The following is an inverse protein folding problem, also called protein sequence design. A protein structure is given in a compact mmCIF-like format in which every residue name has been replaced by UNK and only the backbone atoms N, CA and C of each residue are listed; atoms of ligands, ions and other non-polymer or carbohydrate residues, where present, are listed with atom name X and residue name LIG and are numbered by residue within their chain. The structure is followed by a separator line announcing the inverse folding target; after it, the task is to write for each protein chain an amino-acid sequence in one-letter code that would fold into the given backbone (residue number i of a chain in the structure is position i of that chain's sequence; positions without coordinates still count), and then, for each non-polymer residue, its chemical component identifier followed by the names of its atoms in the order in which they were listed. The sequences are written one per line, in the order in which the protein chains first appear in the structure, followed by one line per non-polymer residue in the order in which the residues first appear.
data_IF_183327520025
#
_entry.id   IF_183327520025
#
_cell.length_a   1.000
_cell.length_b   1.000
_cell.length_c   1.000
_cell.angle_alpha   90.00
_cell.angle_beta   90.00
_cell.angle_gamma   90.00
#
_symmetry.space_group_name_H-M   'P 1'
#
loop_
_entity.id
_entity.type
_entity.pdbx_description
1 polymer ?
#
# COMPACT_ATOMS: atom_id res chain seq x y z
N UNK A 1 -0.96 -11.19 -21.92
CA UNK A 1 0.73 -11.99 -22.96
C UNK A 1 1.39 -10.54 -22.66
N UNK A 2 1.98 -10.81 -21.88
CA UNK A 2 2.66 -9.47 -21.41
C UNK A 2 4.35 -10.16 -22.06
N UNK A 3 4.71 -8.87 -22.77
CA UNK A 3 6.15 -8.35 -22.89
C UNK A 3 7.28 -8.03 -21.94
N UNK A 4 8.18 -8.60 -21.47
CA UNK A 4 8.95 -8.06 -20.79
C UNK A 4 10.50 -7.74 -21.04
N UNK A 5 10.89 -6.97 -20.84
CA UNK A 5 12.56 -6.74 -20.94
C UNK A 5 12.95 -6.24 -22.36
N UNK A 6 11.91 -5.41 -23.21
CA UNK A 6 12.33 -5.03 -24.17
C UNK A 6 13.35 -4.04 -24.63
N UNK A 7 14.13 -4.02 -25.36
CA UNK A 7 15.50 -3.63 -25.35
C UNK A 7 15.68 -2.67 -26.59
N UNK A 8 14.99 -3.57 -27.97
CA UNK A 8 15.21 -3.42 -29.21
C UNK A 8 13.66 -2.96 -30.05
N UNK A 9 13.80 -2.09 -31.14
CA UNK A 9 13.10 -1.37 -32.09
C UNK A 9 12.45 -2.85 -32.61
N UNK A 10 13.39 -4.04 -32.89
CA UNK A 10 12.37 -5.36 -33.68
C UNK A 10 11.83 -6.00 -32.61
N UNK A 11 12.65 -5.94 -31.22
CA UNK A 11 11.75 -6.87 -30.24
C UNK A 11 10.00 -5.74 -29.87
N UNK A 12 10.20 -4.30 -29.93
CA UNK A 12 9.21 -3.99 -29.69
C UNK A 12 8.20 -4.17 -30.72
N UNK A 13 8.69 -3.76 -32.19
CA UNK A 13 7.69 -3.96 -33.41
C UNK A 13 7.06 -6.11 -33.52
N UNK A 14 7.75 -6.74 -32.77
CA UNK A 14 7.56 -7.71 -32.90
C UNK A 14 6.29 -8.46 -32.03
N UNK A 15 6.64 -7.40 -30.62
CA UNK A 15 5.78 -7.38 -29.36
C UNK A 15 4.18 -6.69 -30.26
N UNK A 16 4.39 -5.88 -30.60
CA UNK A 16 3.18 -4.93 -30.86
C UNK A 16 2.62 -5.64 -31.55
N UNK A 17 3.34 -6.38 -32.65
CA UNK A 17 2.40 -7.18 -33.78
C UNK A 17 1.68 -8.66 -33.45
N UNK A 18 1.73 -8.78 -32.19
CA UNK A 18 0.63 -9.79 -31.35
C UNK A 18 -0.18 -9.23 -30.89
N UNK A 19 -0.24 -8.16 -30.56
CA UNK A 19 -1.36 -7.81 -29.90
C UNK A 19 -2.50 -7.08 -30.85
N UNK A 20 -4.22 -7.05 -30.34
CA UNK A 20 -4.98 -5.87 -31.54
C UNK A 20 -4.76 -4.40 -31.97
N UNK A 21 -4.59 -4.20 -33.08
CA UNK A 21 -3.83 -3.51 -33.47
C UNK A 21 -4.81 -2.03 -33.22
N UNK A 22 -5.97 -2.21 -33.30
CA UNK A 22 -6.69 -0.67 -32.79
C UNK A 22 -6.55 -0.86 -31.36
N UNK A 23 -5.93 -1.16 -30.35
CA UNK A 23 -5.86 -0.91 -29.05
C UNK A 23 -5.25 0.83 -28.59
N UNK A 24 -5.84 1.39 -27.92
CA UNK A 24 -5.60 2.19 -27.23
C UNK A 24 -3.65 1.85 -27.34
N UNK A 25 -2.89 2.88 -27.28
CA UNK A 25 -1.26 2.52 -26.46
C UNK A 25 -1.26 3.30 -25.50
N UNK A 26 -1.17 3.31 -24.25
CA UNK A 26 -1.04 4.38 -23.44
C UNK A 26 0.43 4.04 -22.52
N UNK A 27 0.77 5.24 -21.37
CA UNK A 27 1.94 4.81 -20.59
C UNK A 27 1.95 5.07 -19.80
N UNK A 28 1.91 4.73 -18.27
CA UNK A 28 1.54 5.27 -17.15
C UNK A 28 2.37 5.79 -16.49
N UNK A 29 1.39 6.87 -15.88
CA UNK A 29 2.70 7.75 -15.32
C UNK A 29 1.83 8.04 -14.16
N UNK A 30 2.70 7.93 -12.93
CA UNK A 30 2.30 8.27 -11.41
C UNK A 30 1.32 9.22 -10.77
N UNK A 31 1.45 10.06 -11.85
CA UNK A 31 0.19 11.57 -11.19
C UNK A 31 -1.18 11.71 -11.92
N UNK A 32 -0.98 11.55 -13.50
CA UNK A 32 -2.50 11.41 -14.00
C UNK A 32 -2.90 10.19 -14.78
N UNK A 33 -2.08 8.89 -14.15
CA UNK A 33 -2.78 7.60 -15.02
C UNK A 33 -2.34 7.17 -16.35
N UNK A 34 -3.39 6.76 -16.99
CA UNK A 34 -3.10 6.14 -18.08
C UNK A 34 -2.85 7.55 -19.26
N UNK A 35 -1.91 7.58 -19.86
CA UNK A 35 -1.96 8.76 -21.10
C UNK A 35 -0.88 8.31 -22.17
N UNK A 36 -1.46 9.08 -23.08
CA UNK A 36 -0.82 8.73 -24.22
C UNK A 36 1.18 8.92 -24.33
N UNK A 37 1.52 7.96 -25.02
CA UNK A 37 2.69 7.69 -25.28
C UNK A 37 3.47 8.78 -26.83
N UNK A 38 4.56 9.33 -26.33
CA UNK A 38 5.80 9.41 -26.86
C UNK A 38 7.29 9.25 -27.01
N UNK A 39 7.78 9.03 -27.95
CA UNK A 39 9.10 8.47 -27.91
C UNK A 39 10.22 10.12 -28.41
N UNK A 40 11.22 10.25 -28.23
CA UNK A 40 11.77 11.30 -28.74
C UNK A 40 13.37 10.20 -28.98
N UNK A 41 14.69 10.92 -29.83
CA UNK A 41 15.87 10.03 -29.87
C UNK A 41 16.89 10.82 -28.56
N UNK A 42 17.16 10.66 -27.81
CA UNK A 42 18.46 10.62 -27.11
C UNK A 42 19.80 10.07 -26.70
N UNK A 43 20.44 10.26 -25.89
CA UNK A 43 21.65 10.34 -26.17
C UNK A 43 22.60 10.50 -24.85
N UNK A 44 23.23 9.71 -24.44
CA UNK A 44 24.12 9.63 -23.01
C UNK A 44 25.60 9.48 -23.20
N UNK A 45 26.62 10.11 -23.00
CA UNK A 45 27.77 10.04 -22.88
C UNK A 45 28.05 8.64 -21.71
N UNK A 46 28.77 8.14 -21.66
CA UNK A 46 29.53 6.95 -20.86
C UNK A 46 30.76 6.35 -21.59
N UNK A 47 31.52 6.64 -20.24
CA UNK A 47 32.82 6.33 -20.76
C UNK A 47 33.71 6.47 -22.21
N UNK A 48 33.27 7.75 -22.19
CA UNK A 48 34.22 8.72 -23.83
C UNK A 48 33.30 8.53 -24.50
N UNK A 49 32.03 7.11 -24.52
CA UNK A 49 31.47 6.56 -25.71
C UNK A 49 30.00 7.45 -25.75
N UNK A 50 29.46 7.60 -26.76
CA UNK A 50 27.82 7.99 -26.88
C UNK A 50 26.73 6.97 -27.50
N UNK A 51 26.45 6.74 -26.86
CA UNK A 51 25.02 5.93 -26.85
C UNK A 51 23.40 6.70 -26.57
N UNK A 52 23.31 6.29 -28.39
CA UNK A 52 21.97 7.09 -28.80
C UNK A 52 20.93 6.25 -28.74
N UNK A 53 19.34 5.85 -28.20
CA UNK A 53 18.61 5.60 -27.73
C UNK A 53 17.28 6.18 -27.70
N UNK A 54 15.97 5.21 -27.94
CA UNK A 54 14.77 6.25 -28.30
C UNK A 54 13.92 5.76 -27.16
N UNK A 55 14.06 6.93 -26.23
CA UNK A 55 12.87 6.87 -25.05
C UNK A 55 11.47 7.63 -25.06
N UNK A 56 10.94 6.92 -24.73
CA UNK A 56 9.66 6.60 -24.18
C UNK A 56 9.05 7.41 -22.84
N UNK A 57 7.93 8.13 -23.17
CA UNK A 57 7.63 9.37 -22.27
C UNK A 57 6.03 9.21 -22.28
N UNK A 58 5.58 10.21 -21.55
CA UNK A 58 3.95 10.33 -21.13
C UNK A 58 4.23 12.05 -22.06
N UNK A 59 2.83 12.22 -22.85
CA UNK A 59 2.93 12.99 -23.84
C UNK A 59 1.38 13.52 -23.31
N UNK A 60 1.04 14.34 -22.94
CA UNK A 60 0.20 15.64 -22.24
C UNK A 60 -0.98 16.37 -23.20
N UNK A 61 -0.27 16.57 -24.58
CA UNK A 61 -0.83 16.97 -25.63
C UNK A 61 -1.16 15.91 -27.19
N UNK A 62 -1.05 15.09 -26.87
CA UNK A 62 -1.38 13.96 -27.95
C UNK A 62 -2.38 13.51 -27.53
N UNK A 63 -3.67 12.91 -28.50
CA UNK A 63 -4.73 12.21 -28.01
C UNK A 63 -4.33 10.66 -27.88
N UNK A 64 -4.50 9.99 -27.34
CA UNK A 64 -4.35 8.23 -27.42
C UNK A 64 -4.68 7.75 -28.69
N UNK A 65 -3.55 6.90 -29.58
CA UNK A 65 -3.35 6.55 -30.52
C UNK A 65 -3.31 5.14 -30.44
N UNK A 66 -3.97 4.16 -31.56
CA UNK A 66 -3.85 2.77 -32.04
C UNK A 66 -2.57 2.28 -31.90
N UNK A 67 -2.38 1.26 -31.47
CA UNK A 67 -1.04 0.33 -31.67
C UNK A 67 -0.43 -0.04 -33.47
N UNK A 68 -1.52 -0.21 -34.26
CA UNK A 68 -0.98 0.25 -35.80
C UNK A 68 -0.27 2.05 -35.86
N UNK A 69 -0.59 2.63 -35.03
CA UNK A 69 -0.38 3.70 -34.97
C UNK A 69 1.44 4.54 -35.05
N UNK A 70 1.54 3.67 -33.60
CA UNK A 70 2.62 3.23 -32.89
C UNK A 70 3.67 2.37 -33.87
N UNK A 71 2.86 1.44 -34.40
CA UNK A 71 4.04 0.36 -35.19
C UNK A 71 4.27 1.45 -36.48
N UNK A 72 3.50 1.70 -37.19
CA UNK A 72 4.05 3.10 -38.36
C UNK A 72 5.08 3.86 -38.14
N UNK A 73 5.25 4.20 -36.85
CA UNK A 73 6.72 4.97 -36.38
C UNK A 73 7.72 4.04 -36.49
N UNK A 74 7.70 3.11 -35.39
CA UNK A 74 8.32 2.18 -35.29
C UNK A 74 9.23 1.75 -36.52
N UNK A 75 8.18 1.12 -37.57
CA UNK A 75 9.05 0.90 -38.98
C UNK A 75 9.49 1.59 -39.65
N UNK A 76 9.58 2.89 -39.33
CA UNK A 76 10.49 3.67 -40.12
C UNK A 76 12.15 3.95 -39.14
N UNK A 77 12.37 3.14 -38.20
CA UNK A 77 13.47 3.22 -37.69
C UNK A 77 13.99 1.94 -37.39
N UNK A 78 15.79 2.10 -37.45
CA UNK A 78 16.47 0.64 -38.01
C UNK A 78 15.47 -0.12 -36.47
N UNK A 79 15.87 -1.03 -37.31
CA UNK A 79 15.47 -2.72 -36.35
C UNK A 79 16.43 -2.45 -35.03
N UNK A 80 17.50 -2.24 -35.17
CA UNK A 80 18.97 -2.27 -34.12
C UNK A 80 18.80 -1.18 -32.96
N UNK A 81 17.56 -0.23 -32.78
CA UNK A 81 18.13 0.83 -32.45
C UNK A 81 17.22 0.79 -30.96
N UNK A 82 18.21 1.41 -29.79
CA UNK A 82 17.37 0.93 -28.68
C UNK A 82 16.63 1.52 -28.33
N UNK A 83 15.80 0.71 -27.50
CA UNK A 83 14.26 1.40 -26.94
C UNK A 83 14.31 1.81 -25.04
N UNK A 84 14.09 2.66 -24.78
CA UNK A 84 14.01 2.34 -23.26
C UNK A 84 12.73 3.94 -22.58
N UNK A 85 12.95 3.53 -21.42
CA UNK A 85 11.65 4.88 -20.84
C UNK A 85 12.68 4.97 -19.45
N UNK A 86 11.75 6.25 -19.27
CA UNK A 86 12.79 7.21 -18.27
C UNK A 86 12.27 6.78 -16.75
N UNK A 87 12.66 6.84 -15.33
CA UNK A 87 12.02 6.73 -14.48
C UNK A 87 12.16 7.92 -13.95
N UNK A 88 11.45 8.09 -12.45
CA UNK A 88 11.32 9.05 -11.79
C UNK A 88 12.73 9.51 -11.06
N UNK A 89 13.31 8.49 -11.19
CA UNK A 89 15.19 9.03 -10.59
C UNK A 89 16.11 9.27 -11.79
N UNK A 90 15.36 9.26 -12.90
CA UNK A 90 15.67 9.57 -14.23
C UNK A 90 16.93 8.40 -15.06
N UNK A 91 16.72 7.21 -14.39
CA UNK A 91 17.71 5.92 -15.17
C UNK A 91 17.03 5.99 -16.25
N UNK A 92 17.32 4.73 -17.36
CA UNK A 92 16.61 4.12 -18.96
C UNK A 92 16.51 2.72 -18.10
N UNK A 93 15.34 2.77 -18.35
CA UNK A 93 15.02 1.16 -18.04
C UNK A 93 14.32 0.26 -19.13
N UNK A 94 14.34 -0.82 -19.61
CA UNK A 94 13.65 -1.62 -20.45
C UNK A 94 11.99 -1.52 -20.87
N UNK A 95 11.80 -1.41 -21.72
CA UNK A 95 10.32 -1.45 -21.97
C UNK A 95 9.33 -2.37 -21.53
N UNK A 96 8.24 -2.89 -20.87
CA UNK A 96 7.37 -3.64 -20.08
C UNK A 96 6.13 -3.51 -20.99
N UNK A 97 5.70 -4.42 -22.26
CA UNK A 97 4.04 -4.37 -22.62
C UNK A 97 3.05 -5.42 -21.65
N UNK A 98 2.45 -4.88 -21.32
CA UNK A 98 0.72 -5.14 -20.57
C UNK A 98 -0.43 -5.09 -21.43
N UNK A 99 -1.30 -5.81 -20.70
CA UNK A 99 -2.97 -5.29 -21.27
C UNK A 99 -3.29 -4.78 -20.26
N UNK A 100 -3.68 -3.72 -19.67
CA UNK A 100 -5.05 -3.00 -18.97
C UNK A 100 -6.45 -3.53 -19.42
N UNK A 101 -7.31 -3.54 -18.32
CA UNK A 101 -9.18 -4.02 -18.88
C UNK A 101 -9.91 -3.31 -17.80
N UNK A 102 -10.79 -2.53 -17.99
CA UNK A 102 -11.55 -1.98 -17.16
C UNK A 102 -13.10 -1.98 -17.58
N UNK A 103 -14.27 -1.77 -16.61
CA UNK A 103 -14.95 -2.11 -17.20
C UNK A 103 -16.44 -0.63 -16.59
N UNK A 104 -16.93 -0.18 -17.24
CA UNK A 104 -17.52 0.63 -17.29
C UNK A 104 -18.65 1.17 -17.91
N UNK A 105 -19.58 1.50 -16.74
CA UNK A 105 -20.94 1.04 -17.49
C UNK A 105 -21.49 -0.27 -18.24
N UNK A 106 -20.79 -1.31 -17.93
CA UNK A 106 -21.18 -2.82 -18.48
C UNK A 106 -20.26 -2.65 -20.00
N UNK A 107 -19.45 -1.31 -20.34
CA UNK A 107 -18.98 -1.69 -21.27
C UNK A 107 -17.31 -2.11 -21.32
N UNK A 108 -17.24 -3.32 -21.36
CA UNK A 108 -15.72 -3.11 -21.47
C UNK A 108 -14.31 -2.39 -22.62
N UNK A 109 -13.68 -1.85 -21.70
CA UNK A 109 -12.42 -0.89 -22.16
C UNK A 109 -11.33 -2.18 -22.08
N UNK A 110 -10.16 -2.09 -22.77
CA UNK A 110 -9.00 -2.80 -22.99
C UNK A 110 -7.87 -1.40 -23.49
N UNK A 111 -6.89 -1.56 -23.47
CA UNK A 111 -5.45 -0.65 -23.62
C UNK A 111 -4.38 -1.42 -23.63
N UNK A 112 -3.41 -1.35 -24.27
CA UNK A 112 -1.85 -1.37 -24.42
C UNK A 112 -1.48 -0.42 -23.20
N UNK A 113 -0.49 -0.77 -22.43
CA UNK A 113 0.56 -0.17 -21.42
C UNK A 113 1.31 -0.11 -21.50
N UNK A 114 2.38 0.65 -21.85
CA UNK A 114 3.79 0.39 -21.91
C UNK A 114 4.13 1.14 -20.92
N UNK A 115 5.20 0.47 -20.36
CA UNK A 115 5.90 1.06 -18.22
C UNK A 115 7.63 0.71 -18.39
N UNK A 116 7.81 1.38 -17.28
CA UNK A 116 8.82 0.48 -16.83
C UNK A 116 8.49 -1.02 -16.69
N UNK A 117 10.15 -1.56 -15.99
CA UNK A 117 10.00 -2.83 -14.44
C UNK A 117 9.16 -2.54 -13.42
N UNK A 118 9.76 -0.99 -12.94
CA UNK A 118 9.00 -0.78 -11.16
C UNK A 118 7.42 -1.17 -11.28
N UNK A 119 7.23 -0.09 -12.61
CA UNK A 119 5.66 0.09 -12.53
C UNK A 119 4.81 -0.82 -12.91
N UNK A 120 5.77 -2.34 -14.31
CA UNK A 120 5.29 -3.61 -14.43
C UNK A 120 5.15 -4.38 -12.83
N UNK A 121 6.00 -4.45 -12.13
CA UNK A 121 6.01 -5.13 -10.82
C UNK A 121 5.09 -4.16 -9.89
N UNK A 122 4.79 -3.03 -10.03
CA UNK A 122 3.87 -2.17 -8.74
C UNK A 122 2.54 -2.77 -9.19
N UNK A 123 2.09 -2.74 -10.19
CA UNK A 123 1.15 -2.34 -10.58
C UNK A 123 0.38 -3.73 -11.44
N UNK A 124 1.02 -4.56 -12.07
CA UNK A 124 0.91 -5.79 -12.87
C UNK A 124 1.12 -7.30 -12.08
N UNK A 125 2.38 -7.22 -11.07
CA UNK A 125 2.92 -8.03 -10.62
C UNK A 125 2.22 -7.93 -9.07
N UNK A 126 1.97 -7.24 -8.95
CA UNK A 126 0.59 -7.34 -7.34
C UNK A 126 -0.13 -7.71 -7.57
N UNK A 127 -0.50 -9.22 -8.30
CA UNK A 127 -2.18 -9.92 -8.02
C UNK A 127 -1.85 -11.00 -6.98
N UNK A 128 -0.82 -10.19 -6.07
CA UNK A 128 -1.24 -10.80 -4.54
C UNK A 128 -0.10 -9.73 -3.65
N UNK A 129 -1.23 -8.98 -3.29
CA UNK A 129 -0.95 -8.01 -2.14
C UNK A 129 -0.26 -9.27 -1.24
N UNK A 130 0.82 -8.52 -0.41
CA UNK A 130 1.39 -9.47 0.61
C UNK A 130 0.66 -9.67 1.59
N UNK A 131 0.74 -10.78 2.39
CA UNK A 131 -0.36 -11.51 3.82
C UNK A 131 -0.19 -10.07 4.46
N UNK A 132 0.83 -9.22 4.63
CA UNK A 132 0.75 -7.88 5.66
C UNK A 132 -0.08 -7.16 5.23
N UNK A 133 0.19 -6.85 3.78
CA UNK A 133 -0.59 -5.67 2.82
C UNK A 133 -2.27 -5.68 3.22
N UNK A 134 -2.33 -7.37 2.74
CA UNK A 134 -3.75 -7.77 2.62
C UNK A 134 -4.64 -7.50 4.33
N UNK A 135 -3.58 -8.26 4.97
CA UNK A 135 -4.35 -7.96 6.81
C UNK A 135 -4.52 -6.23 7.40
N UNK A 136 -3.46 -5.19 6.79
CA UNK A 136 -3.73 -4.26 6.74
C UNK A 136 -5.23 -3.46 6.57
N UNK A 137 -4.92 -3.98 5.05
CA UNK A 137 -6.21 -3.06 4.44
C UNK A 137 -7.58 -3.50 4.57
N UNK A 138 -7.52 -5.13 5.05
CA UNK A 138 -9.02 -5.10 6.44
C UNK A 138 -9.02 -4.55 7.20
N UNK A 139 -8.22 -4.58 8.12
CA UNK A 139 -8.50 -4.18 9.42
C UNK A 139 -8.87 -2.09 9.17
N UNK A 140 -8.42 -1.53 7.90
CA UNK A 140 -8.62 0.04 7.93
C UNK A 140 -10.22 -0.16 6.88
N UNK A 141 -10.61 -1.19 6.75
CA UNK A 141 -11.83 -0.80 6.18
C UNK A 141 -12.71 -1.16 7.51
N UNK A 142 -12.51 -1.97 8.49
CA UNK A 142 -12.86 -2.66 9.60
C UNK A 142 -13.29 -0.88 10.53
N UNK A 143 -12.27 -0.44 10.51
CA UNK A 143 -12.37 0.91 11.21
C UNK A 143 -12.89 2.23 10.64
N UNK A 144 -12.68 2.22 9.11
CA UNK A 144 -13.73 3.01 8.10
C UNK A 144 -14.95 2.67 8.38
N UNK A 145 -15.62 2.20 8.59
CA UNK A 145 -16.91 1.56 9.11
C UNK A 145 -17.38 1.79 10.35
N UNK A 146 -16.33 2.12 11.21
CA UNK A 146 -16.57 2.13 12.87
C UNK A 146 -15.74 2.50 13.38
N UNK A 147 -15.60 4.05 13.82
CA UNK A 147 -14.62 4.45 14.08
C UNK A 147 -14.81 4.53 15.73
N UNK A 148 -13.60 3.48 16.44
CA UNK A 148 -13.89 3.47 17.80
C UNK A 148 -11.93 3.85 18.63
N UNK A 149 -11.91 4.29 19.46
CA UNK A 149 -10.40 4.81 20.04
C UNK A 149 -9.99 3.18 21.11
N UNK A 150 -11.13 2.36 20.92
CA UNK A 150 -10.22 1.58 21.76
C UNK A 150 -9.89 0.38 20.49
N UNK A 151 -10.29 -0.07 19.07
CA UNK A 151 -10.31 -0.34 18.37
C UNK A 151 -9.24 0.20 17.50
N UNK A 152 -8.94 1.48 17.36
CA UNK A 152 -7.61 1.88 16.99
C UNK A 152 -6.68 1.45 17.35
N UNK A 153 -6.53 1.62 18.93
CA UNK A 153 -5.16 1.32 19.90
C UNK A 153 -4.78 -0.26 19.69
N UNK A 154 -6.12 -1.59 19.18
CA UNK A 154 -5.41 -2.52 18.60
C UNK A 154 -5.22 -2.35 17.12
N UNK A 155 -5.39 -1.64 16.46
CA UNK A 155 -5.05 -1.52 15.01
C UNK A 155 -3.82 -1.84 15.14
N UNK A 156 -3.61 0.13 15.52
CA UNK A 156 -1.83 0.60 16.06
C UNK A 156 -0.77 -0.20 16.01
N UNK A 157 -1.07 -1.50 17.23
CA UNK A 157 -0.47 -2.49 17.90
C UNK A 157 -0.36 -3.75 16.87
N UNK A 158 -1.53 -3.86 15.75
CA UNK A 158 -1.71 -4.82 14.87
C UNK A 158 -0.48 -4.23 13.41
N UNK A 159 -0.76 -3.71 13.65
CA UNK A 159 0.19 -2.28 12.29
C UNK A 159 1.54 -2.89 12.46
N UNK A 160 2.27 -3.04 13.90
CA UNK A 160 3.72 -3.05 14.04
C UNK A 160 4.20 -4.43 14.27
N UNK A 161 3.01 -5.61 13.58
CA UNK A 161 3.73 -6.58 13.77
C UNK A 161 4.42 -7.37 12.69
N UNK A 162 5.21 -8.21 12.89
CA UNK A 162 5.41 -8.94 11.45
C UNK A 162 5.40 -10.33 11.49
N UNK A 163 4.53 -10.48 12.68
CA UNK A 163 4.54 -12.37 12.37
C UNK A 163 3.54 -12.68 11.18
N UNK A 164 4.08 -13.82 10.58
CA UNK A 164 2.98 -14.65 9.81
C UNK A 164 1.74 -15.31 10.23
N UNK A 165 1.90 -15.69 11.19
CA UNK A 165 1.46 -16.82 11.36
C UNK A 165 -0.44 -16.05 11.84
N UNK A 166 -0.23 -14.34 12.83
CA UNK A 166 -0.64 -13.65 13.27
C UNK A 166 -1.84 -12.69 12.23
N UNK A 167 -0.69 -12.33 10.91
CA UNK A 167 -1.17 -11.74 9.75
C UNK A 167 -1.95 -12.62 9.19
N UNK A 168 -1.67 -14.24 9.00
CA UNK A 168 -2.74 -14.95 8.60
C UNK A 168 -4.14 -15.26 8.88
N UNK A 169 -4.21 -14.95 10.48
CA UNK A 169 -5.18 -15.37 11.26
C UNK A 169 -6.12 -13.88 11.55
N UNK A 170 -5.32 -12.89 10.87
CA UNK A 170 -6.32 -11.29 10.91
C UNK A 170 -6.98 -11.53 9.43
N UNK A 171 -6.93 -12.22 8.13
CA UNK A 171 -7.27 -12.77 7.22
C UNK A 171 -8.20 -13.37 7.51
N UNK A 172 -8.73 -14.56 8.32
CA UNK A 172 -10.13 -15.15 8.33
C UNK A 172 -11.14 -14.03 8.12
N UNK A 173 -12.17 -14.70 7.80
CA UNK A 173 -13.32 -13.82 7.74
C UNK A 173 -14.02 -14.28 9.03
N UNK A 174 -13.74 -14.83 9.94
CA UNK A 174 -14.51 -14.88 11.18
C UNK A 174 -13.86 -14.17 12.53
N UNK A 175 -12.60 -13.43 11.97
CA UNK A 175 -11.76 -12.83 13.14
C UNK A 175 -12.13 -11.19 12.61
N UNK A 176 -12.44 -10.40 13.29
CA UNK A 176 -12.31 -8.84 13.11
C UNK A 176 -11.89 -8.30 14.75
N UNK A 177 -11.53 -7.34 14.47
CA UNK A 177 -10.98 -5.63 15.51
C UNK A 177 -11.83 -6.25 16.91
N UNK A 178 -13.34 -6.08 15.82
CA UNK A 178 -14.61 -6.08 17.30
C UNK A 178 -14.18 -7.28 17.88
N UNK A 179 -14.66 -8.62 17.20
CA UNK A 179 -14.26 -9.84 17.70
C UNK A 179 -12.76 -9.57 18.74
N UNK A 180 -11.81 -9.43 18.22
CA UNK A 180 -10.89 -9.38 19.59
C UNK A 180 -10.98 -8.46 20.77
N UNK A 181 -11.97 -7.32 20.25
CA UNK A 181 -12.05 -6.80 21.29
C UNK A 181 -13.01 -7.50 22.55
N UNK A 182 -13.94 -7.76 22.22
CA UNK A 182 -15.07 -8.65 22.59
C UNK A 182 -14.15 -9.60 23.30
N UNK A 183 -13.34 -10.78 22.74
CA UNK A 183 -12.44 -11.34 23.07
C UNK A 183 -11.64 -10.95 24.85
N UNK A 184 -11.16 -10.05 24.56
CA UNK A 184 -10.06 -9.44 24.98
C UNK A 184 -11.01 -8.88 26.74
N UNK A 185 -12.92 -8.35 26.89
CA UNK A 185 -13.40 -8.32 27.50
C UNK A 185 -13.91 -9.68 28.20
N UNK A 186 -14.32 -10.57 27.31
CA UNK A 186 -14.53 -12.07 28.37
C UNK A 186 -13.18 -12.10 28.77
N UNK A 187 -11.78 -12.50 28.34
CA UNK A 187 -10.67 -12.69 28.98
C UNK A 187 -10.48 -11.93 30.67
N UNK A 188 -11.10 -10.50 30.54
CA UNK A 188 -10.85 -9.72 31.55
C UNK A 188 -12.06 -9.94 32.61
N UNK A 189 -13.48 -10.13 32.04
CA UNK A 189 -14.17 -11.23 32.95
C UNK A 189 -14.17 -12.49 33.71
N UNK A 190 -13.36 -13.54 33.14
CA UNK A 190 -12.89 -14.71 33.83
C UNK A 190 -11.69 -14.02 35.01
N UNK A 191 -10.88 -12.93 34.55
CA UNK A 191 -9.90 -12.31 36.13
C UNK A 191 -10.11 -12.17 37.01
N UNK A 192 -11.60 -11.70 36.56
CA UNK A 192 -12.07 -10.13 37.39
C UNK A 192 -11.96 -10.36 39.07
N UNK A 193 -11.84 -9.50 39.86
CA UNK A 193 -12.18 -9.80 41.41
C UNK A 193 -13.08 -8.41 41.74
N UNK A 194 -14.15 -9.40 42.35
CA UNK A 194 -15.47 -8.51 42.73
C UNK A 194 -15.72 -7.81 41.05
N UNK A 195 -16.00 -6.28 41.16
CA UNK A 195 -16.67 -5.82 39.80
C UNK A 195 -16.01 -5.35 39.10
N UNK A 196 -14.15 -5.40 38.62
CA UNK A 196 -13.48 -4.91 37.81
C UNK A 196 -12.58 -6.07 37.54
N UNK A 197 -11.67 -6.09 36.52
CA UNK A 197 -10.31 -6.57 36.45
C UNK A 197 -9.20 -5.55 35.84
N UNK A 198 -7.80 -5.93 36.53
CA UNK A 198 -6.87 -5.11 36.32
C UNK A 198 -6.04 -5.80 35.33
N UNK A 199 -5.16 -5.90 34.40
CA UNK A 199 -4.90 -6.23 33.09
C UNK A 199 -3.91 -5.48 32.36
N UNK A 200 -2.87 -5.61 32.40
CA UNK A 200 -1.71 -4.74 31.64
C UNK A 200 -1.82 -4.35 30.34
N UNK A 201 -1.78 -3.33 29.50
CA UNK A 201 -1.80 -3.28 27.84
C UNK A 201 -1.02 -4.78 27.39
N UNK A 202 -0.14 -4.83 27.99
CA UNK A 202 0.89 -6.33 27.59
C UNK A 202 -0.01 -7.50 27.73
N UNK A 203 -0.75 -7.75 28.75
CA UNK A 203 -1.54 -9.04 28.80
C UNK A 203 -2.84 -8.52 27.43
N UNK A 204 -3.67 -8.03 27.68
CA UNK A 204 -4.41 -7.35 26.94
C UNK A 204 -4.19 -7.46 24.89
N UNK A 205 -2.73 -7.16 24.63
CA UNK A 205 -2.52 -7.02 23.24
C UNK A 205 -1.63 -8.77 23.25
N UNK A 206 -1.22 -9.88 23.85
CA UNK A 206 -1.36 -10.95 24.22
C UNK A 206 -2.90 -11.77 24.06
N UNK A 207 -3.99 -11.37 23.97
CA UNK A 207 -4.82 -11.56 24.29
C UNK A 207 -5.80 -11.67 23.08
N UNK A 208 -5.36 -10.55 22.40
CA UNK A 208 -5.14 -9.66 21.08
C UNK A 208 -4.85 -10.94 19.42
N UNK A 209 -3.66 -11.74 20.30
CA UNK A 209 -2.77 -11.89 19.15
C UNK A 209 -3.25 -13.50 19.32
N UNK A 210 -3.60 -14.17 20.72
CA UNK A 210 -4.23 -15.33 20.98
C UNK A 210 -6.02 -15.91 19.78
N UNK A 211 -6.14 -14.45 20.33
CA UNK A 211 -7.57 -14.61 19.86
C UNK A 211 -6.88 -14.56 18.39
N UNK A 212 -6.45 -14.38 17.33
CA UNK A 212 -5.83 -14.22 16.10
C UNK A 212 -5.40 -15.45 15.62
N UNK A 213 -4.99 -16.02 16.37
CA UNK A 213 -3.87 -17.47 16.47
C UNK A 213 -4.37 -18.72 16.69
N UNK A 214 -5.97 -18.77 17.20
CA UNK A 214 -6.85 -19.60 17.31
C UNK A 214 -7.00 -20.50 16.43
N UNK A 215 -7.13 -21.79 16.18
CA UNK A 215 -7.36 -22.45 14.90
C UNK A 215 -9.35 -21.82 14.83
N UNK A 216 -10.13 -22.30 16.24
CA UNK A 216 -11.74 -22.35 16.30
C UNK A 216 -11.75 -21.16 17.46
N UNK A 217 -12.94 -20.07 17.45
CA UNK A 217 -13.22 -19.66 17.84
C UNK A 217 -14.23 -20.19 19.45
N UNK A 218 -14.18 -20.00 20.35
CA UNK A 218 -14.94 -20.35 21.75
C UNK A 218 -16.48 -20.55 20.96
N UNK A 219 -17.13 -21.31 20.88
CA UNK A 219 -18.71 -21.19 20.46
C UNK A 219 -19.31 -20.46 21.82
N UNK A 220 -19.02 -20.72 22.61
CA UNK A 220 -19.71 -20.14 23.77
C UNK A 220 -20.20 -18.78 23.73
N UNK A 221 -21.38 -18.29 23.62
CA UNK A 221 -21.40 -16.40 23.59
C UNK A 221 -21.96 -15.96 25.37
N UNK A 222 -21.33 -15.54 25.93
CA UNK A 222 -22.42 -15.92 26.86
C UNK A 222 -22.91 -14.14 26.44
N UNK A 223 -24.74 -14.32 27.17
CA UNK A 223 -25.50 -12.86 26.71
C UNK A 223 -24.71 -12.25 27.74
N UNK A 224 -24.31 -11.14 27.05
CA UNK A 224 -23.88 -9.47 27.86
C UNK A 224 -25.49 -8.85 27.84
N UNK A 225 -26.16 -8.68 29.12
CA UNK A 225 -26.54 -7.67 29.13
C UNK A 225 -25.52 -6.53 30.07
N UNK A 226 -24.95 -5.65 28.84
CA UNK A 226 -24.79 -4.06 29.82
C UNK A 226 -25.64 -3.84 29.88
N UNK A 227 -26.38 -3.43 31.09
CA UNK A 227 -26.72 -2.52 31.79
C UNK A 227 -25.85 -1.13 31.95
N UNK A 228 -25.53 -0.38 31.66
CA UNK A 228 -25.25 1.05 31.43
C UNK A 228 -26.24 2.04 32.27
N UNK A 229 -26.15 2.10 33.35
CA UNK A 229 -26.43 3.41 34.02
C UNK A 229 -25.99 4.45 33.49
N UNK A 230 -26.48 5.14 32.97
CA UNK A 230 -25.70 6.27 32.47
C UNK A 230 -25.69 7.64 33.30
N UNK A 231 -25.28 7.44 34.58
CA UNK A 231 -25.31 8.41 35.80
C UNK A 231 -23.43 9.04 35.77
N UNK A 232 -22.70 9.36 35.10
CA UNK A 232 -21.13 9.39 35.50
C UNK A 232 -20.42 10.06 34.02
N UNK A 233 -21.24 11.01 33.48
CA UNK A 233 -20.75 11.54 32.57
C UNK A 233 -20.18 13.31 32.84
N UNK A 234 -20.30 13.31 33.57
CA UNK A 234 -20.12 14.74 34.71
C UNK A 234 -19.16 14.52 35.59
N UNK A 235 -17.87 14.38 35.91
CA UNK A 235 -16.73 14.61 36.36
C UNK A 235 -15.68 15.21 35.88
N UNK A 236 -15.69 16.45 35.80
CA UNK A 236 -14.43 17.16 35.25
C UNK A 236 -12.92 16.62 36.20
N UNK A 237 -12.18 15.59 35.92
CA UNK A 237 -10.86 15.52 36.63
C UNK A 237 -10.10 16.94 36.97
N UNK A 238 -10.04 17.24 37.80
CA UNK A 238 -9.20 18.72 38.13
C UNK A 238 -8.04 17.42 38.37
N UNK A 239 -6.78 18.30 37.97
CA UNK A 239 -5.41 17.44 38.16
C UNK A 239 -4.68 18.19 39.70
N UNK A 240 -4.27 17.24 39.83
CA UNK A 240 -3.78 17.53 41.51
C UNK A 240 -2.36 17.60 40.69
N UNK A 241 -2.06 19.08 41.66
CA UNK A 241 -1.02 20.21 41.81
C UNK A 241 0.01 19.13 42.47
N UNK A 242 1.46 19.61 41.77
CA UNK A 242 2.70 18.85 41.86
C UNK A 242 3.08 18.97 43.63
N UNK A 243 3.51 18.05 43.98
CA UNK A 243 4.19 18.39 45.39
C UNK A 243 5.65 18.13 45.17
N UNK A 244 6.38 19.43 45.92
CA UNK A 244 8.15 19.82 45.54
C UNK A 244 8.47 18.93 46.48
N UNK A 245 9.21 18.04 45.86
CA UNK A 245 10.68 17.52 46.47
C UNK A 245 11.75 18.40 46.60
N UNK A 246 11.98 19.13 47.20
CA UNK A 246 13.49 19.39 46.88
C UNK A 246 14.40 18.67 47.26
N UNK A 247 15.44 18.47 45.86
CA UNK A 247 17.10 18.11 46.27
C UNK A 247 17.33 19.30 45.19
N UNK A 248 18.45 20.00 46.09
CA UNK A 248 19.62 20.90 45.98
C UNK A 248 20.96 20.15 44.49
N UNK A 249 20.33 20.70 43.52
CA UNK A 249 21.79 21.02 42.53
C UNK A 249 22.03 21.37 41.11
N UNK A 250 21.28 22.51 40.89
CA UNK A 250 21.12 23.13 40.34
C UNK A 250 22.30 23.33 39.10
N UNK A 251 23.02 22.91 37.72
CA UNK A 251 23.96 22.82 37.26
C UNK A 251 23.40 23.49 35.76
N UNK A 252 23.35 24.79 36.15
CA UNK A 252 22.97 25.78 34.67
C UNK A 252 23.60 25.71 34.04
N UNK A 253 22.76 25.44 32.25
CA UNK A 253 23.32 25.14 31.12
C UNK A 253 23.33 26.04 29.90
N UNK A 254 22.85 26.69 29.90
CA UNK A 254 22.89 28.13 29.12
C UNK A 254 23.21 29.49 29.49
N UNK A 255 24.19 29.75 30.41
CA UNK A 255 24.76 30.90 30.56
C UNK A 255 26.16 31.07 29.68
N UNK A 256 26.55 31.59 28.66
CA UNK A 256 27.91 31.82 28.16
C UNK A 256 27.97 31.26 26.70
N UNK A 257 27.40 32.82 26.32
CA UNK A 257 28.58 33.64 25.10
C UNK A 257 28.30 35.50 25.11
N UNK A 258 29.16 35.95 25.82
CA UNK A 258 29.91 37.10 25.17
C UNK A 258 30.88 37.95 26.04
N UNK A 259 31.61 38.21 25.54
CA UNK A 259 33.44 38.74 26.40
C UNK A 259 34.01 37.67 26.69
#
# INVERSE_FOLDING_TARGET
MDFQNIQTVKELTYALKQYNQNLATTIFDDTQGYISVAFRKESIERNGKNFQFLCFYPNYEVALYPVVTLLSYLEKLPEKAIVAIKDSDGNYLSLYLTIDETIDKGTKYKWLVISDRFSYERFFLTSQLTIQEQALEKMLKELETEPDSRLEAIHNWLCQQTDKDLLTGILKEDRTLKGAEAYCIQKAYEIRNGNGAMASHITVFNWVREYYTLDELPTDKPKIQATIKSDYINQKIQRPTPVETKNNNEIDLFEGEDF
#
